data_IF_109177934979
#
_entry.id   IF_109177934979
#
_cell.length_a   1.000
_cell.length_b   1.000
_cell.length_c   1.000
_cell.angle_alpha   90.00
_cell.angle_beta   90.00
_cell.angle_gamma   90.00
#
_symmetry.space_group_name_H-M   'P 1'
#
loop_
_entity.id
_entity.type
_entity.pdbx_description
1 polymer ?
#
# COMPACT_ATOMS: atom_id res chain seq x y z
N UNK A 1 -32.10 -17.87 -4.87
CA UNK A 1 -32.30 -17.65 -3.14
C UNK A 1 -31.27 -16.81 -2.60
N UNK A 2 -31.71 -16.09 -2.60
CA UNK A 2 -31.26 -15.18 -1.35
C UNK A 2 -30.34 -15.85 -0.20
N UNK A 3 -29.55 -15.53 0.59
CA UNK A 3 -29.06 -15.86 1.59
C UNK A 3 -29.54 -14.68 2.76
N UNK A 4 -30.17 -15.74 4.04
CA UNK A 4 -30.63 -14.74 4.97
C UNK A 4 -29.56 -13.71 5.60
N UNK A 5 -29.80 -12.32 5.44
CA UNK A 5 -28.58 -11.52 6.15
C UNK A 5 -28.21 -12.67 7.64
N UNK A 6 -26.92 -12.81 8.31
CA UNK A 6 -26.93 -12.88 9.33
C UNK A 6 -27.51 -12.34 10.75
N UNK A 7 -27.90 -12.88 11.47
CA UNK A 7 -28.61 -12.85 12.99
C UNK A 7 -28.11 -11.27 13.61
N UNK A 8 -28.58 -10.10 13.94
CA UNK A 8 -28.07 -9.30 14.74
C UNK A 8 -27.14 -9.92 15.80
N UNK A 9 -25.93 -9.70 16.05
CA UNK A 9 -25.27 -10.38 17.26
C UNK A 9 -25.69 -9.33 18.57
N UNK A 10 -25.94 -10.08 19.23
CA UNK A 10 -26.41 -9.76 21.10
C UNK A 10 -25.71 -8.26 21.24
N UNK A 11 -26.57 -7.17 21.98
CA UNK A 11 -25.79 -6.16 22.29
C UNK A 11 -24.45 -6.39 23.20
N UNK A 12 -24.16 -7.52 23.82
CA UNK A 12 -23.08 -7.95 25.17
C UNK A 12 -21.99 -8.37 24.24
N UNK A 13 -22.00 -9.26 22.84
CA UNK A 13 -20.97 -9.65 22.65
C UNK A 13 -20.68 -8.40 21.29
N UNK A 14 -21.29 -7.31 21.12
CA UNK A 14 -20.65 -5.92 20.62
C UNK A 14 -19.55 -5.46 21.09
N UNK A 15 -19.59 -5.67 22.46
CA UNK A 15 -18.87 -4.25 23.19
C UNK A 15 -17.85 -5.42 23.75
N UNK A 16 -17.63 -6.57 22.89
CA UNK A 16 -16.28 -7.62 23.59
C UNK A 16 -15.60 -8.04 22.71
N UNK A 17 -16.07 -7.50 21.12
CA UNK A 17 -15.65 -7.73 20.42
C UNK A 17 -14.40 -6.54 20.13
N UNK A 18 -13.09 -7.42 19.75
CA UNK A 18 -11.99 -6.92 19.51
C UNK A 18 -11.82 -6.10 18.25
N UNK A 19 -11.67 -4.45 17.81
CA UNK A 19 -12.05 -3.59 16.69
C UNK A 19 -10.57 -3.86 15.84
N UNK A 20 -9.98 -4.17 14.67
CA UNK A 20 -9.04 -3.87 14.09
C UNK A 20 -9.41 -3.00 13.11
N UNK A 21 -8.62 -1.52 12.94
CA UNK A 21 -9.01 -0.64 11.76
C UNK A 21 -7.61 -0.82 10.72
N UNK A 22 -7.88 -0.78 9.48
CA UNK A 22 -6.99 -0.91 8.66
C UNK A 22 -6.42 0.47 8.20
N UNK A 23 -5.68 1.50 7.99
CA UNK A 23 -5.53 2.91 8.27
C UNK A 23 -4.52 3.30 7.16
N UNK A 24 -4.99 3.47 5.97
CA UNK A 24 -4.44 4.06 4.95
C UNK A 24 -3.84 5.80 5.38
N UNK A 25 -2.56 5.56 5.48
CA UNK A 25 -1.22 6.55 5.96
C UNK A 25 -1.25 7.32 5.04
N UNK A 26 -1.42 7.57 3.27
CA UNK A 26 -0.87 8.21 2.12
C UNK A 26 0.58 7.01 2.13
N UNK A 27 0.82 8.36 0.77
CA UNK A 27 1.92 7.65 0.17
C UNK A 27 3.66 8.31 0.64
N UNK A 28 4.17 9.07 1.22
CA UNK A 28 5.08 9.68 2.14
C UNK A 28 4.76 10.80 2.90
N UNK A 29 3.92 11.73 2.47
CA UNK A 29 3.72 13.20 3.09
C UNK A 29 2.75 13.26 4.45
N UNK A 30 2.81 13.09 5.66
CA UNK A 30 2.05 13.28 6.65
C UNK A 30 1.22 13.72 6.64
N UNK A 31 0.73 15.02 5.70
CA UNK A 31 -0.31 15.74 5.59
C UNK A 31 -1.47 15.32 4.62
N UNK A 32 -0.67 14.29 3.96
CA UNK A 32 -2.20 13.03 2.99
C UNK A 32 -2.71 12.49 3.73
N UNK A 33 -2.75 11.98 5.09
CA UNK A 33 -3.47 11.58 5.81
C UNK A 33 -4.63 12.14 6.21
N UNK A 34 -5.82 11.22 6.01
CA UNK A 34 -7.07 11.83 5.87
C UNK A 34 -7.95 12.06 7.35
N UNK A 35 -9.12 12.82 7.33
CA UNK A 35 -8.94 13.26 8.83
C UNK A 35 -9.89 11.62 9.17
N UNK A 36 -10.87 10.87 8.77
CA UNK A 36 -11.47 9.69 9.27
C UNK A 36 -10.05 8.93 9.48
N UNK A 37 -8.41 8.65 8.82
CA UNK A 37 -7.68 8.55 9.41
C UNK A 37 -7.15 8.92 10.87
N UNK A 38 -6.69 10.17 11.12
CA UNK A 38 -6.76 10.74 12.05
C UNK A 38 -8.12 10.23 13.36
N UNK A 39 -8.76 10.53 12.91
CA UNK A 39 -9.87 10.13 14.30
C UNK A 39 -9.99 8.93 14.05
N UNK A 40 -9.81 8.06 13.41
CA UNK A 40 -9.32 6.35 13.52
C UNK A 40 -8.00 5.68 14.71
N UNK A 41 -6.95 7.12 14.42
CA UNK A 41 -5.61 6.68 15.04
C UNK A 41 -5.90 7.08 16.44
N UNK A 42 -7.01 8.27 16.99
CA UNK A 42 -7.32 8.04 18.17
C UNK A 42 -8.09 7.60 18.72
N UNK A 43 -8.53 6.38 18.08
CA UNK A 43 -9.61 5.24 18.48
C UNK A 43 -8.82 4.11 19.19
N UNK A 44 -7.35 3.84 18.17
CA UNK A 44 -6.89 2.55 18.53
C UNK A 44 -5.53 3.28 19.71
N UNK A 45 -5.74 1.89 20.19
CA UNK A 45 -4.88 1.53 21.62
C UNK A 45 -4.14 0.89 21.31
N UNK A 46 -3.78 0.03 20.59
CA UNK A 46 -2.16 -0.84 20.01
C UNK A 46 -2.19 -0.43 18.20
N UNK A 47 -1.08 -0.15 18.42
CA UNK A 47 -0.53 0.27 16.54
C UNK A 47 0.48 -1.16 16.64
N UNK A 48 0.21 -2.14 14.92
CA UNK A 48 1.34 -2.88 14.55
C UNK A 48 1.92 -2.37 13.54
N UNK A 49 3.04 -2.00 14.05
CA UNK A 49 4.30 -1.91 13.17
C UNK A 49 5.12 -2.67 12.17
N UNK A 50 4.55 -3.28 10.95
CA UNK A 50 5.19 -4.37 10.37
C UNK A 50 6.65 -3.73 9.66
N UNK A 51 7.68 -4.54 10.73
CA UNK A 51 8.89 -3.90 10.21
C UNK A 51 9.13 -5.05 8.84
N UNK A 52 10.09 -4.48 7.54
CA UNK A 52 10.73 -5.28 6.60
C UNK A 52 12.30 -5.11 6.40
N UNK A 53 12.85 -4.95 8.03
CA UNK A 53 13.87 -5.50 7.88
C UNK A 53 14.91 -4.14 7.34
N UNK A 54 16.31 -3.60 7.51
CA UNK A 54 16.74 -2.50 7.22
C UNK A 54 16.45 -1.53 6.45
N UNK A 55 16.49 -1.71 4.93
CA UNK A 55 15.76 -0.68 3.96
C UNK A 55 14.71 0.03 4.27
N UNK A 56 14.14 -0.29 5.13
CA UNK A 56 12.65 0.40 5.20
C UNK A 56 12.81 1.22 6.77
N UNK A 57 13.76 1.79 7.48
CA UNK A 57 13.62 2.81 8.47
C UNK A 57 13.03 3.66 8.18
N UNK A 58 13.05 4.58 6.95
CA UNK A 58 11.89 5.63 6.79
C UNK A 58 10.91 5.32 6.47
N UNK A 59 10.25 3.93 6.45
CA UNK A 59 8.73 3.43 6.27
C UNK A 59 7.90 3.70 7.90
N UNK A 60 8.98 3.06 9.15
CA UNK A 60 9.33 3.11 10.09
C UNK A 60 9.01 4.27 10.71
N UNK A 61 10.09 5.57 10.12
CA UNK A 61 10.08 7.05 11.16
C UNK A 61 8.88 7.41 10.91
N UNK A 62 7.86 7.31 9.43
CA UNK A 62 7.12 7.73 9.13
C UNK A 62 5.52 7.74 9.51
N UNK A 63 5.72 5.98 10.00
CA UNK A 63 4.61 5.37 10.99
C UNK A 63 4.49 6.35 12.23
N UNK A 64 5.68 6.49 12.83
CA UNK A 64 6.06 7.11 14.04
C UNK A 64 5.75 8.67 13.87
N UNK A 65 6.14 9.02 13.11
CA UNK A 65 5.83 10.71 12.51
C UNK A 65 4.23 10.97 12.89
N UNK A 66 3.21 10.24 12.21
CA UNK A 66 2.07 10.25 11.80
C UNK A 66 1.14 9.83 13.57
N UNK A 67 1.85 9.37 13.77
CA UNK A 67 1.28 8.62 15.95
C UNK A 67 1.48 9.79 16.20
N UNK A 68 2.98 10.38 16.45
CA UNK A 68 3.32 11.50 16.95
C UNK A 68 2.48 12.80 16.95
N UNK A 69 2.04 13.21 15.49
CA UNK A 69 1.50 14.69 15.25
C UNK A 69 0.26 14.63 15.71
N UNK A 70 -0.87 13.44 15.63
CA UNK A 70 -2.03 13.05 15.10
C UNK A 70 -2.67 12.56 15.94
N UNK A 71 -2.50 11.51 16.96
CA UNK A 71 -2.67 11.14 18.11
C UNK A 71 -2.63 12.23 19.74
N UNK A 72 -3.50 12.83 20.28
CA UNK A 72 -3.88 13.77 21.41
C UNK A 72 -3.20 13.12 22.37
N UNK A 73 -3.53 11.90 22.79
CA UNK A 73 -3.38 11.25 23.92
C UNK A 73 -2.16 10.04 24.05
N UNK A 74 -1.32 9.71 25.26
CA UNK A 74 -0.58 9.18 25.39
C UNK A 74 -0.86 7.55 25.64
N UNK A 75 -2.01 7.38 26.08
CA UNK A 75 -2.01 5.95 26.26
C UNK A 75 -2.27 5.26 25.07
N UNK A 76 -1.10 4.66 24.25
CA UNK A 76 -1.59 4.05 23.42
C UNK A 76 -0.15 2.95 23.09
N UNK A 77 0.40 1.74 22.68
CA UNK A 77 1.75 0.90 21.99
C UNK A 77 1.83 1.04 21.00
N UNK A 78 3.15 1.40 20.54
CA UNK A 78 3.25 0.91 18.98
C UNK A 78 3.95 -0.08 19.45
N UNK A 79 3.81 -1.26 18.67
CA UNK A 79 4.41 -2.65 18.99
C UNK A 79 5.01 -3.13 17.44
N UNK A 80 6.61 -3.00 17.36
CA UNK A 80 7.47 -3.16 16.08
C UNK A 80 7.00 -4.71 16.14
N UNK A 81 6.75 -5.59 14.72
CA UNK A 81 7.30 -6.61 14.79
C UNK A 81 7.73 -7.17 13.32
N UNK A 82 8.54 -7.79 13.37
CA UNK A 82 9.05 -8.41 12.24
C UNK A 82 8.08 -9.36 11.35
N UNK A 83 7.93 -8.72 10.00
CA UNK A 83 7.12 -9.29 8.89
C UNK A 83 7.72 -10.57 7.94
N UNK A 84 7.20 -11.40 8.21
CA UNK A 84 7.74 -12.93 7.54
C UNK A 84 8.35 -12.77 6.32
N UNK A 85 9.73 -13.19 5.79
CA UNK A 85 10.10 -12.75 4.63
C UNK A 85 9.75 -13.48 3.31
N UNK A 86 9.13 -13.08 2.70
CA UNK A 86 8.66 -13.58 1.39
C UNK A 86 9.62 -14.48 0.68
N UNK A 87 9.78 -15.57 0.70
CA UNK A 87 10.64 -16.35 -0.66
C UNK A 87 10.55 -16.75 -1.96
N UNK A 88 11.57 -15.81 -2.49
CA UNK A 88 11.52 -15.39 -4.02
C UNK A 88 11.76 -17.20 -4.85
N UNK A 89 10.36 -17.49 -5.07
CA UNK A 89 10.83 -18.75 -5.55
C UNK A 89 10.35 -18.57 -7.43
N UNK A 90 11.32 -18.56 -8.36
CA UNK A 90 10.82 -18.05 -9.66
C UNK A 90 10.37 -18.72 -10.26
N UNK A 91 10.40 -20.35 -9.53
CA UNK A 91 9.00 -21.15 -10.52
C UNK A 91 7.64 -21.52 -10.08
N UNK A 92 7.38 -20.81 -8.70
CA UNK A 92 6.35 -21.21 -8.41
C UNK A 92 5.82 -19.88 -7.45
N UNK A 93 6.03 -18.47 -7.80
CA UNK A 93 5.32 -17.40 -7.40
C UNK A 93 4.40 -17.50 -6.72
N UNK A 94 3.14 -17.92 -7.75
CA UNK A 94 1.81 -17.95 -6.76
C UNK A 94 2.22 -18.74 -5.55
N UNK A 95 2.39 -19.73 -5.41
CA UNK A 95 2.79 -20.26 -3.57
C UNK A 95 3.45 -19.92 -3.10
N UNK A 96 4.46 -19.13 -3.62
CA UNK A 96 5.40 -18.51 -2.32
C UNK A 96 4.60 -17.24 -2.05
N UNK A 97 3.44 -16.83 -2.39
CA UNK A 97 2.69 -15.32 -1.96
C UNK A 97 1.59 -16.07 -1.51
N UNK A 98 0.97 -17.58 -1.39
CA UNK A 98 0.36 -17.88 -0.74
C UNK A 98 0.99 -18.16 0.77
N UNK A 99 2.16 -19.13 0.67
CA UNK A 99 2.66 -19.18 2.13
C UNK A 99 2.97 -18.37 2.72
N UNK A 100 3.46 -17.30 2.05
CA UNK A 100 3.58 -15.86 2.90
C UNK A 100 2.62 -15.22 3.47
N UNK A 101 1.68 -15.41 2.84
CA UNK A 101 0.06 -15.01 3.28
C UNK A 101 -0.26 -15.16 4.48
N UNK A 102 -0.20 -17.10 4.53
CA UNK A 102 -0.32 -17.80 5.75
C UNK A 102 0.09 -17.71 7.04
N UNK A 103 1.43 -17.86 6.84
CA UNK A 103 2.64 -16.88 7.72
C UNK A 103 2.38 -15.59 8.14
N UNK A 104 1.57 -14.52 7.59
CA UNK A 104 1.45 -13.42 8.03
C UNK A 104 0.07 -13.48 8.99
N UNK A 105 -1.03 -14.24 8.10
CA UNK A 105 -2.45 -14.69 9.07
C UNK A 105 -1.68 -15.31 10.24
N UNK A 106 -1.06 -16.28 10.26
CA UNK A 106 -1.04 -16.87 12.15
C UNK A 106 -0.30 -15.53 12.61
N UNK A 107 0.58 -14.91 12.12
CA UNK A 107 1.35 -13.83 12.68
C UNK A 107 0.41 -12.73 13.06
N UNK A 108 -0.47 -12.32 12.66
CA UNK A 108 -1.57 -11.65 12.92
C UNK A 108 -2.58 -11.84 13.86
N UNK A 109 -3.20 -12.96 13.73
CA UNK A 109 -4.05 -13.88 14.70
C UNK A 109 -3.51 -13.79 15.81
N UNK A 110 -2.01 -14.40 16.07
CA UNK A 110 -1.49 -14.47 17.32
C UNK A 110 -1.25 -13.00 17.97
N UNK A 111 -0.78 -11.79 17.17
CA UNK A 111 -0.60 -10.72 17.42
C UNK A 111 -2.43 -10.14 18.25
N UNK A 112 -3.55 -10.60 17.50
CA UNK A 112 -4.59 -9.77 17.98
C UNK A 112 -5.33 -10.95 19.08
N UNK A 113 -4.96 -11.97 19.21
CA UNK A 113 -5.14 -12.55 20.46
C UNK A 113 -4.27 -12.03 21.67
N UNK A 114 -3.15 -12.25 21.47
CA UNK A 114 -2.24 -11.65 22.44
C UNK A 114 -2.29 -10.48 23.25
N UNK A 115 -2.21 -9.23 22.48
CA UNK A 115 -2.26 -8.01 22.40
C UNK A 115 -3.34 -6.90 22.24
N UNK A 116 -4.37 -7.58 21.63
CA UNK A 116 -5.73 -6.30 22.00
C UNK A 116 -6.31 -7.49 22.99
N UNK A 117 -7.39 -6.40 23.96
CA UNK A 117 -8.34 -6.55 24.57
C UNK A 117 -9.64 -6.99 24.26
N UNK A 118 -10.45 -7.53 25.06
CA UNK A 118 -11.82 -7.47 24.67
C UNK A 118 -12.65 -5.96 24.39
N UNK A 119 -13.49 -6.22 23.45
CA UNK A 119 -13.61 -4.57 23.80
C UNK A 119 -12.67 -3.72 22.95
N UNK A 120 -11.32 -3.67 22.64
CA UNK A 120 -10.32 -2.64 22.58
C UNK A 120 -10.41 -2.54 21.11
N UNK A 121 -9.39 -1.34 20.70
CA UNK A 121 -9.53 -0.84 19.15
C UNK A 121 -8.11 -1.17 19.22
N UNK A 122 -7.48 -1.78 17.88
CA UNK A 122 -5.92 -1.59 17.48
C UNK A 122 -6.35 -1.56 16.03
N UNK A 123 -4.90 -1.04 15.36
CA UNK A 123 -4.73 -0.68 14.07
C UNK A 123 -3.11 -1.12 13.64
N UNK A 124 -3.54 -1.14 12.20
CA UNK A 124 -2.42 -1.39 11.29
C UNK A 124 -2.33 0.07 10.31
N UNK A 125 -1.26 0.22 10.62
CA UNK A 125 -0.84 1.28 9.40
C UNK A 125 -0.20 0.81 7.99
N UNK A 126 -1.23 0.92 7.16
CA UNK A 126 -0.83 0.55 5.60
C UNK A 126 -0.40 1.94 4.77
N UNK A 127 0.54 1.75 4.33
CA UNK A 127 1.16 3.09 3.49
C UNK A 127 0.38 2.55 2.20
N UNK A 128 0.15 3.88 1.89
CA UNK A 128 -1.06 4.59 0.62
C UNK A 128 -2.37 4.26 1.04
N UNK A 129 -2.76 2.96 0.04
CA UNK A 129 -4.14 2.80 0.22
C UNK A 129 -4.41 1.39 0.72
N UNK A 130 -5.33 0.65 1.75
CA UNK A 130 -5.29 -0.23 2.20
C UNK A 130 -5.90 -1.06 1.03
N UNK A 131 -6.44 -0.84 -0.24
CA UNK A 131 -7.35 -1.65 -1.17
C UNK A 131 -6.75 -1.88 -2.46
N UNK A 132 -5.16 -1.45 -2.57
CA UNK A 132 -4.82 -1.07 -3.48
C UNK A 132 -3.06 -1.77 -3.15
N UNK A 133 -3.16 -3.10 -4.45
CA UNK A 133 -1.93 -4.03 -4.12
C UNK A 133 -0.97 -3.91 -2.45
N UNK A 134 -2.15 -3.58 -1.62
CA UNK A 134 -2.36 -4.21 0.01
C UNK A 134 -2.16 -5.49 -0.08
N UNK A 135 -1.77 -6.65 1.08
CA UNK A 135 -2.03 -7.96 0.92
C UNK A 135 -3.05 -8.07 2.27
N UNK A 136 -2.78 -6.85 3.22
CA UNK A 136 -3.84 -6.84 4.64
C UNK A 136 -5.02 -7.71 4.78
N UNK A 137 -5.76 -7.05 3.60
CA UNK A 137 -6.99 -7.37 3.88
C UNK A 137 -7.05 -9.09 3.09
N UNK A 138 -6.56 -10.09 2.07
CA UNK A 138 -6.70 -11.27 1.78
C UNK A 138 -5.72 -11.45 3.40
N UNK A 139 -5.33 -11.39 4.11
CA UNK A 139 -4.65 -11.88 5.32
C UNK A 139 -5.72 -11.82 6.38
N UNK A 140 -6.50 -11.39 6.28
CA UNK A 140 -7.64 -10.48 7.41
C UNK A 140 -8.59 -11.70 6.68
N UNK A 141 -9.01 -11.88 5.73
CA UNK A 141 -9.74 -13.16 4.84
C UNK A 141 -9.28 -14.52 5.69
N UNK A 142 -8.23 -14.85 5.41
CA UNK A 142 -7.40 -15.50 6.04
C UNK A 142 -8.04 -16.44 6.99
N UNK A 143 -7.69 -15.13 8.36
CA UNK A 143 -8.09 -15.41 9.99
C UNK A 143 -9.79 -15.25 10.22
N UNK A 144 -10.15 -15.01 8.96
CA UNK A 144 -11.64 -14.57 9.57
C UNK A 144 -12.31 -16.30 9.05
N UNK A 145 -12.14 -16.65 8.03
CA UNK A 145 -12.49 -17.96 7.41
C UNK A 145 -12.12 -18.89 8.56
N UNK A 146 -11.39 -19.35 9.28
CA UNK A 146 -10.70 -20.18 10.23
C UNK A 146 -11.46 -19.53 11.94
N UNK A 147 -11.47 -18.62 11.80
CA UNK A 147 -12.41 -17.63 13.42
C UNK A 147 -12.67 -16.27 12.99
N UNK A 148 -14.19 -17.00 12.87
CA UNK A 148 -14.93 -15.87 12.10
C UNK A 148 -15.50 -14.45 13.45
N UNK A 149 -15.16 -14.69 14.28
CA UNK A 149 -15.72 -14.00 15.74
C UNK A 149 -14.68 -13.69 16.44
N UNK A 150 -13.33 -13.64 15.83
CA UNK A 150 -11.77 -13.42 16.35
C UNK A 150 -11.88 -12.15 16.77
N UNK A 151 -12.23 -11.20 15.60
CA UNK A 151 -12.28 -9.47 15.65
C UNK A 151 -13.09 -8.79 14.42
N UNK A 152 -13.80 -7.49 14.84
CA UNK A 152 -14.22 -6.98 13.95
C UNK A 152 -13.33 -6.29 13.05
N UNK A 153 -13.19 -6.11 11.58
CA UNK A 153 -12.38 -4.31 11.09
C UNK A 153 -13.25 -3.45 10.04
N UNK A 154 -12.11 -2.47 9.97
CA UNK A 154 -12.63 -1.46 9.63
C UNK A 154 -11.49 -1.00 8.18
N UNK A 155 -11.84 -0.59 7.13
CA UNK A 155 -10.74 -0.55 6.44
C UNK A 155 -11.15 1.37 6.23
N UNK A 156 -10.09 2.08 6.61
CA UNK A 156 -9.95 3.85 6.59
C UNK A 156 -8.90 4.17 5.00
N UNK A 157 -9.84 4.36 4.43
CA UNK A 157 -8.99 4.94 2.82
C UNK A 157 -7.75 5.92 2.91
N UNK A 158 -6.88 5.64 2.07
CA UNK A 158 -5.75 6.52 2.36
C UNK A 158 -5.43 6.75 0.84
N UNK A 159 -4.71 7.72 0.83
CA UNK A 159 -4.22 8.60 -0.62
C UNK A 159 -2.72 7.81 -1.28
N UNK A 160 -3.63 7.38 -2.54
CA UNK A 160 -1.89 6.27 -3.02
C UNK A 160 -1.01 7.27 -3.56
N UNK A 161 -0.53 6.43 -4.01
CA UNK A 161 0.50 6.83 -5.13
C UNK A 161 0.66 7.54 -5.93
N UNK A 162 -1.24 6.64 -7.07
CA UNK A 162 -1.41 7.18 -8.16
C UNK A 162 -2.27 8.80 -7.88
N UNK A 163 -2.65 8.90 -7.08
CA UNK A 163 -3.31 10.55 -7.00
C UNK A 163 -1.95 11.19 -6.48
N UNK A 164 -0.92 11.03 -5.87
CA UNK A 164 -0.08 11.76 -5.13
C UNK A 164 1.17 12.08 -6.22
N UNK A 165 1.08 11.51 -7.46
CA UNK A 165 2.05 11.49 -8.89
C UNK A 165 1.37 12.14 -9.37
N UNK A 166 0.09 12.04 -9.77
CA UNK A 166 -0.96 12.64 -11.12
C UNK A 166 -0.76 14.63 -10.21
N UNK A 167 -1.30 15.03 -8.91
CA UNK A 167 -0.95 15.64 -8.30
C UNK A 167 0.35 17.07 -8.28
N UNK A 168 1.63 15.39 -7.70
CA UNK A 168 2.67 15.98 -8.48
C UNK A 168 2.81 16.58 -9.69
N UNK A 169 2.76 16.24 -10.56
CA UNK A 169 3.08 16.44 -11.93
C UNK A 169 2.06 17.39 -12.24
N UNK A 170 1.36 17.95 -11.70
CA UNK A 170 -0.26 18.75 -12.20
C UNK A 170 -0.85 18.20 -13.30
N UNK A 171 -0.92 16.74 -13.35
CA UNK A 171 -2.09 16.90 -14.37
C UNK A 171 -3.25 15.65 -14.15
N UNK A 172 -3.95 15.32 -15.18
CA UNK A 172 -5.45 14.43 -14.61
C UNK A 172 -4.48 13.27 -15.02
N UNK A 173 -5.17 12.14 -14.40
CA UNK A 173 -4.65 10.80 -14.38
C UNK A 173 -5.17 9.99 -16.33
N UNK A 174 -6.47 11.00 -16.87
CA UNK A 174 -6.92 10.19 -18.10
C UNK A 174 -7.59 11.66 -19.08
N UNK A 175 -7.59 11.43 -20.09
CA UNK A 175 -8.21 12.51 -20.79
C UNK A 175 -9.98 12.19 -20.20
N UNK A 176 -10.90 13.91 -21.30
CA UNK A 176 -12.13 13.56 -20.52
C UNK A 176 -13.48 12.21 -21.40
N UNK A 177 -13.48 11.35 -20.30
CA UNK A 177 -14.19 10.38 -20.53
C UNK A 177 -13.40 9.08 -20.93
N UNK A 178 -11.89 8.99 -20.82
CA UNK A 178 -11.37 7.82 -20.89
C UNK A 178 -11.09 7.35 -19.89
N UNK A 179 -11.16 5.88 -19.98
CA UNK A 179 -10.51 4.76 -18.99
C UNK A 179 -9.20 5.47 -18.42
N UNK A 180 -9.01 4.18 -16.76
CA UNK A 180 -7.92 4.37 -16.12
C UNK A 180 -7.20 3.37 -16.22
N UNK A 181 -6.15 2.73 -16.84
CA UNK A 181 -5.57 1.28 -16.61
C UNK A 181 -4.61 1.36 -15.27
N UNK A 182 -4.90 0.78 -14.15
CA UNK A 182 -4.30 0.51 -13.53
C UNK A 182 -3.48 -1.04 -13.32
N UNK A 183 -2.24 -1.17 -13.50
CA UNK A 183 -1.34 -2.28 -13.24
C UNK A 183 0.04 -2.30 -12.52
N UNK A 184 0.41 -3.49 -12.62
CA UNK A 184 2.05 -3.89 -12.41
C UNK A 184 3.17 -3.81 -13.36
N UNK A 185 4.39 -3.75 -12.94
CA UNK A 185 5.50 -3.74 -14.09
C UNK A 185 5.45 -4.94 -14.82
N UNK A 186 4.83 -6.23 -13.45
CA UNK A 186 5.25 -7.74 -13.91
C UNK A 186 3.86 -8.09 -14.75
N UNK A 187 2.87 -7.42 -14.52
CA UNK A 187 1.74 -7.62 -15.71
C UNK A 187 1.71 -6.82 -16.86
N UNK A 188 2.50 -5.56 -16.76
CA UNK A 188 2.45 -4.77 -17.76
C UNK A 188 3.47 -5.36 -19.05
N UNK A 189 4.71 -6.26 -18.19
CA UNK A 189 5.91 -6.92 -19.05
C UNK A 189 5.30 -8.07 -20.20
N UNK A 190 3.79 -8.44 -19.62
CA UNK A 190 2.95 -9.73 -20.68
C UNK A 190 2.41 -9.07 -22.18
N UNK A 191 2.11 -7.36 -21.94
CA UNK A 191 2.14 -6.66 -23.16
C UNK A 191 2.85 -7.18 -23.99
N UNK A 192 2.12 -7.18 -25.70
CA UNK A 192 3.31 -7.68 -26.39
C UNK A 192 3.20 -6.44 -27.36
N UNK A 193 2.17 -5.67 -27.67
CA UNK A 193 1.84 -4.68 -29.02
C UNK A 193 1.99 -3.84 -28.48
N UNK A 194 0.69 -2.88 -27.28
CA UNK A 194 1.29 -1.06 -27.31
C UNK A 194 0.21 -1.03 -25.42
N UNK A 195 0.86 -0.28 -25.44
CA UNK A 195 0.40 -0.56 -23.70
C UNK A 195 -1.28 0.64 -23.87
N UNK A 196 -1.89 0.23 -22.94
CA UNK A 196 -3.11 0.68 -22.92
C UNK A 196 -3.42 2.84 -22.32
N UNK A 197 -4.57 3.42 -23.28
CA UNK A 197 -3.95 4.77 -22.80
C UNK A 197 -4.15 5.23 -21.39
N UNK A 198 -3.27 5.72 -20.67
CA UNK A 198 -3.58 6.27 -19.47
C UNK A 198 -3.73 5.56 -18.35
N UNK A 199 -2.21 4.50 -18.89
CA UNK A 199 -1.88 3.26 -17.88
C UNK A 199 -0.62 3.66 -16.79
N UNK A 200 -1.54 3.49 -15.96
CA UNK A 200 -0.59 3.77 -14.38
C UNK A 200 -0.07 2.35 -13.95
N UNK A 201 1.18 2.80 -13.61
CA UNK A 201 1.94 1.22 -13.18
C UNK A 201 2.69 1.27 -11.99
N UNK A 202 2.45 0.51 -11.00
CA UNK A 202 3.13 0.11 -10.06
C UNK A 202 4.17 -1.40 -9.80
N UNK A 203 4.83 -1.19 -8.74
CA UNK A 203 5.59 -2.46 -8.72
C UNK A 203 6.20 -3.02 -9.39
N UNK A 204 6.59 -1.89 -10.50
CA UNK A 204 7.95 -2.05 -11.61
C UNK A 204 8.96 -2.01 -10.79
N UNK A 205 9.57 -3.33 -10.59
CA UNK A 205 11.31 -3.72 -10.44
C UNK A 205 12.17 -3.66 -11.64
N UNK A 206 11.65 -3.54 -12.71
CA UNK A 206 12.38 -3.71 -13.92
C UNK A 206 12.67 -2.47 -15.14
N UNK A 207 11.82 -1.42 -14.79
CA UNK A 207 11.58 -0.52 -15.91
C UNK A 207 11.03 -1.48 -16.70
N UNK A 208 10.35 -1.56 -16.49
CA UNK A 208 9.33 -1.72 -18.01
C UNK A 208 8.90 -1.74 -18.61
N UNK A 209 8.49 0.12 -18.84
CA UNK A 209 8.89 1.16 -20.10
C UNK A 209 9.62 1.05 -20.41
N UNK A 210 10.69 0.72 -20.80
CA UNK A 210 11.85 0.96 -21.57
C UNK A 210 11.42 -0.13 -22.74
N UNK A 211 10.44 -1.03 -22.58
CA UNK A 211 9.72 -1.98 -23.97
C UNK A 211 8.94 -1.70 -24.83
N UNK A 212 8.53 -0.23 -24.24
CA UNK A 212 7.33 0.58 -24.87
C UNK A 212 8.37 2.31 -25.77
N UNK A 213 9.70 2.28 -25.89
CA UNK A 213 10.17 2.62 -26.45
C UNK A 213 9.69 2.85 -27.93
N UNK A 214 9.57 4.09 -28.68
CA UNK A 214 9.63 3.86 -30.20
C UNK A 214 8.28 4.21 -30.60
N UNK A 215 7.60 4.38 -29.36
CA UNK A 215 5.62 4.18 -29.32
C UNK A 215 4.98 5.99 -29.14
N UNK A 216 5.65 6.62 -29.23
CA UNK A 216 5.54 8.00 -28.98
C UNK A 216 5.07 8.55 -27.92
N UNK A 217 4.76 7.36 -26.85
CA UNK A 217 4.38 7.75 -25.41
C UNK A 217 5.12 8.83 -24.40
N UNK A 218 4.11 9.48 -23.42
CA UNK A 218 4.65 10.67 -22.57
C UNK A 218 5.26 9.27 -21.53
N UNK A 219 5.96 9.86 -20.68
CA UNK A 219 6.08 8.85 -19.03
C UNK A 219 5.83 10.41 -18.05
N UNK A 220 5.32 10.01 -16.89
CA UNK A 220 5.12 11.05 -15.99
C UNK A 220 5.44 9.68 -14.79
N UNK A 221 6.81 9.90 -14.11
CA UNK A 221 7.69 9.21 -13.14
C UNK A 221 7.97 9.98 -12.25
N UNK A 222 7.46 9.04 -10.78
CA UNK A 222 7.76 9.18 -9.12
C UNK A 222 8.17 8.39 -8.43
N UNK A 223 9.18 8.83 -7.89
CA UNK A 223 9.92 7.53 -6.65
C UNK A 223 9.60 8.26 -5.64
N UNK A 224 9.71 7.52 -4.53
CA UNK A 224 9.60 8.38 -3.18
C UNK A 224 8.33 9.50 -2.87
N UNK A 225 7.44 9.26 -3.59
CA UNK A 225 6.12 10.19 -3.56
C UNK A 225 5.65 10.44 -2.32
N UNK A 226 5.59 12.22 -1.95
CA UNK A 226 5.01 12.89 -0.97
C UNK A 226 6.56 12.27 0.25
N UNK A 227 7.67 11.82 0.06
CA UNK A 227 9.04 12.14 1.20
C UNK A 227 9.74 12.88 0.76
N UNK A 228 10.31 13.81 1.71
CA UNK A 228 11.31 14.42 1.27
C UNK A 228 12.14 14.04 0.72
N UNK A 229 12.42 12.58 0.03
CA UNK A 229 12.88 12.18 -0.57
C UNK A 229 12.74 12.45 -2.19
N UNK A 230 11.70 12.86 -2.59
CA UNK A 230 10.42 13.21 -4.14
C UNK A 230 11.37 13.20 -5.13
N UNK A 231 11.62 12.26 -5.92
CA UNK A 231 12.04 12.53 -7.59
C UNK A 231 11.02 12.57 -8.54
N UNK A 232 10.63 13.57 -9.24
CA UNK A 232 10.06 13.24 -10.21
C UNK A 232 10.90 14.01 -11.79
N UNK A 233 9.96 12.94 -12.70
CA UNK A 233 10.90 12.98 -14.33
C UNK A 233 9.72 13.03 -15.19
N UNK A 234 9.64 13.86 -15.86
CA UNK A 234 8.02 13.57 -17.14
C UNK A 234 8.88 14.43 -18.15
N UNK A 235 8.29 13.40 -19.83
CA UNK A 235 8.66 13.87 -20.77
C UNK A 235 8.68 12.62 -22.25
N UNK A 236 8.60 12.80 -23.07
CA UNK A 236 8.76 11.94 -24.00
C UNK A 236 9.18 10.50 -23.25
N UNK A 237 8.86 9.28 -23.72
CA UNK A 237 9.49 7.92 -23.33
C UNK A 237 10.84 8.06 -23.97
N UNK A 238 10.96 8.32 -25.25
CA UNK A 238 12.42 7.89 -25.93
C UNK A 238 13.22 9.00 -25.17
N UNK A 239 13.16 10.44 -24.80
CA UNK A 239 13.36 11.20 -23.93
C UNK A 239 14.49 10.75 -22.67
N UNK A 240 13.53 10.88 -22.07
CA UNK A 240 13.60 10.71 -20.76
C UNK A 240 13.95 8.83 -20.23
N UNK A 241 13.52 7.77 -20.78
CA UNK A 241 14.07 6.99 -20.47
C UNK A 241 15.15 6.25 -19.74
N UNK A 242 16.56 6.79 -20.30
CA UNK A 242 17.95 6.47 -19.80
C UNK A 242 17.56 7.47 -18.18
N UNK A 243 17.57 8.47 -18.48
CA UNK A 243 17.71 9.37 -17.46
C UNK A 243 16.56 8.57 -15.93
N UNK A 244 15.40 8.13 -16.27
CA UNK A 244 14.53 7.61 -15.15
C UNK A 244 15.51 6.57 -14.62
N UNK A 245 15.93 5.60 -15.85
CA UNK A 245 16.41 4.22 -14.99
C UNK A 245 18.10 4.33 -14.18
N UNK A 246 18.93 5.59 -14.67
CA UNK A 246 19.63 6.15 -14.27
C UNK A 246 19.66 6.18 -12.86
N UNK A 247 18.96 7.60 -12.65
CA UNK A 247 18.42 7.95 -11.49
C UNK A 247 17.72 7.19 -10.13
N UNK A 248 16.87 6.15 -11.16
CA UNK A 248 16.43 4.91 -10.06
C UNK A 248 17.24 4.29 -9.55
N UNK A 249 18.22 4.02 -9.91
CA UNK A 249 19.54 2.81 -10.14
C UNK A 249 20.23 3.51 -8.52
N UNK A 250 20.85 4.70 -8.86
CA UNK A 250 21.41 5.21 -7.95
C UNK A 250 21.13 5.64 -6.30
N UNK A 251 19.50 6.08 -6.66
CA UNK A 251 18.56 6.64 -5.80
C UNK A 251 18.25 4.65 -5.22
N UNK A 252 18.19 4.09 -5.50
CA UNK A 252 17.92 2.39 -5.11
C UNK A 252 19.36 2.04 -4.21
N UNK A 253 20.63 2.47 -5.01
CA UNK A 253 22.04 2.32 -4.37
C UNK A 253 22.00 2.87 -2.77
N UNK A 254 21.97 3.60 -2.80
CA UNK A 254 21.90 5.20 -1.49
C UNK A 254 20.68 4.47 -0.59
N UNK A 255 19.53 4.04 -0.95
CA UNK A 255 18.35 4.05 0.12
C UNK A 255 18.48 2.56 0.64
N UNK A 256 18.90 1.17 -0.64
CA UNK A 256 18.80 0.13 0.15
C UNK A 256 17.59 -0.54 -0.97
N UNK A 257 16.40 0.55 -1.42
CA UNK A 257 15.17 0.33 -1.37
C UNK A 257 14.86 1.36 -2.49
N UNK A 258 13.48 1.16 -3.36
CA UNK A 258 12.68 1.79 -4.24
C UNK A 258 11.28 1.54 -4.04
N UNK A 259 10.40 2.76 -4.35
CA UNK A 259 9.17 2.56 -4.58
C UNK A 259 9.11 4.11 -5.84
N UNK A 260 8.66 3.02 -6.85
CA UNK A 260 8.31 4.31 -7.67
C UNK A 260 6.82 3.64 -8.76
N UNK A 261 6.20 4.99 -9.28
CA UNK A 261 4.88 4.75 -9.79
C UNK A 261 5.23 5.58 -11.14
N UNK A 262 4.31 5.34 -12.10
CA UNK A 262 4.51 6.22 -13.29
C UNK A 262 3.35 5.60 -14.51
N UNK A 263 3.07 6.81 -14.86
CA UNK A 263 1.94 7.31 -15.96
C UNK A 263 2.58 7.02 -17.22
N UNK A 264 1.90 6.07 -17.88
CA UNK A 264 2.37 5.76 -19.45
C UNK A 264 0.82 6.44 -20.66
N UNK A 265 1.02 7.30 -21.38
CA UNK A 265 -0.02 8.12 -22.19
C UNK A 265 0.20 8.84 -23.95
N UNK A 266 -0.39 8.68 -24.35
CA UNK A 266 -0.16 9.24 -25.74
C UNK A 266 0.51 10.74 -25.17
N UNK A 267 0.78 11.53 -25.85
CA UNK A 267 0.71 13.09 -25.39
C UNK A 267 -0.63 13.55 -26.14
N UNK A 268 -0.91 14.26 -25.43
CA UNK A 268 -2.04 15.31 -25.74
C UNK A 268 -1.91 16.64 -26.62
#
# INVERSE_FOLDING_TARGET
MFDAAPAPISSVWSELMKTILLIGIGSGNPEQITIQAINALNRAKVFFVLDKGYANDDLLRLRKDICERYITGDDYRLLQVSDPSREDDPHSYQQGVARWHEQRAALFQRLIIDEVEAGQTAAFLIWGEPTLYDSTLRVFELILDNSPQLFDYQVIPGISSVQALAAQHRIPLNGIGEPIHLTTGRRLALEQNAVPENTVVMLDAHCTFERFLNQGLHIYWGAYLGTPDEILIAGPLDEVCQQIKNVRAEARQEKGWIMDTYLLRNDM
#
